data_IF_725526854461
#
_entry.id   IF_725526854461
#
_cell.length_a   1.000
_cell.length_b   1.000
_cell.length_c   1.000
_cell.angle_alpha   90.00
_cell.angle_beta   90.00
_cell.angle_gamma   90.00
#
_symmetry.space_group_name_H-M   'P 1'
#
loop_
_entity.id
_entity.type
_entity.pdbx_description
1 polymer ?
#
# COMPACT_ATOMS: atom_id res chain seq x y z
N UNK A 1 -56.79 -14.85 -8.14
CA UNK A 1 -55.68 -15.47 -8.10
C UNK A 1 -54.39 -15.35 -9.19
N UNK A 2 -54.01 -14.14 -9.70
CA UNK A 2 -53.40 -14.25 -10.90
C UNK A 2 -52.27 -13.16 -10.68
N UNK A 3 -52.16 -12.35 -9.48
CA UNK A 3 -51.19 -11.19 -9.32
C UNK A 3 -50.02 -11.55 -8.16
N UNK A 4 -50.35 -12.95 -7.30
CA UNK A 4 -49.51 -13.62 -6.30
C UNK A 4 -48.06 -13.87 -6.54
N UNK A 5 -47.77 -14.39 -7.99
CA UNK A 5 -46.99 -15.21 -8.15
C UNK A 5 -45.78 -13.91 -8.86
N UNK A 6 -46.08 -12.98 -9.10
CA UNK A 6 -45.07 -12.47 -9.74
C UNK A 6 -44.38 -11.45 -8.08
N UNK A 7 -45.12 -11.61 -7.33
CA UNK A 7 -43.86 -10.90 -6.32
C UNK A 7 -43.03 -11.62 -5.51
N UNK A 8 -43.28 -12.89 -5.68
CA UNK A 8 -42.24 -14.05 -5.27
C UNK A 8 -41.33 -14.58 -6.32
N UNK A 9 -41.25 -13.63 -7.60
CA UNK A 9 -39.98 -13.99 -8.52
C UNK A 9 -38.80 -12.87 -7.93
N UNK A 10 -39.39 -11.46 -7.72
CA UNK A 10 -38.32 -10.35 -7.41
C UNK A 10 -38.29 -10.44 -5.96
N UNK A 11 -38.24 -11.61 -5.08
CA UNK A 11 -37.34 -11.72 -3.75
C UNK A 11 -36.13 -12.50 -3.90
N UNK A 12 -35.95 -13.17 -5.12
CA UNK A 12 -34.61 -14.70 -5.49
C UNK A 12 -33.76 -14.19 -6.56
N UNK A 13 -33.73 -12.79 -6.48
CA UNK A 13 -32.83 -12.19 -7.24
C UNK A 13 -31.91 -11.56 -6.46
N UNK A 14 -31.66 -11.46 -4.65
CA UNK A 14 -30.66 -10.77 -3.53
C UNK A 14 -29.19 -11.37 -3.46
N UNK A 15 -29.47 -13.03 -4.06
CA UNK A 15 -28.12 -13.77 -3.62
C UNK A 15 -27.22 -13.27 -4.27
N UNK A 16 -27.11 -12.25 -4.60
CA UNK A 16 -25.12 -11.74 -5.61
C UNK A 16 -24.44 -11.08 -4.63
N UNK A 17 -23.65 -11.59 -4.26
CA UNK A 17 -22.26 -11.27 -3.75
C UNK A 17 -22.61 -10.98 -1.99
N UNK A 18 -22.78 -11.52 -0.79
CA UNK A 18 -22.09 -11.68 -0.24
C UNK A 18 -20.58 -12.13 0.03
N UNK A 19 -19.75 -11.68 -1.02
CA UNK A 19 -18.49 -12.05 -0.47
C UNK A 19 -17.76 -10.76 -0.19
N UNK A 20 -18.22 -10.42 0.43
CA UNK A 20 -17.11 -8.91 0.88
C UNK A 20 -18.03 -8.36 2.35
N UNK A 21 -17.68 -9.32 3.23
CA UNK A 21 -17.85 -9.54 4.99
C UNK A 21 -17.30 -7.90 5.26
N UNK A 22 -17.70 -7.10 5.28
CA UNK A 22 -17.21 -5.70 5.70
C UNK A 22 -16.06 -6.06 7.24
N UNK A 23 -15.61 -5.81 7.56
CA UNK A 23 -15.29 -5.22 9.09
C UNK A 23 -15.44 -3.62 8.73
N UNK A 24 -16.34 -3.56 10.23
CA UNK A 24 -16.75 -2.15 10.26
C UNK A 24 -16.28 -0.99 10.06
N UNK A 25 -16.73 0.22 10.00
CA UNK A 25 -15.98 1.63 10.13
C UNK A 25 -15.37 2.13 9.16
N UNK A 26 -15.86 2.83 8.37
CA UNK A 26 -15.26 4.10 7.51
C UNK A 26 -13.43 3.87 7.57
N UNK A 27 -12.82 3.07 7.44
CA UNK A 27 -11.81 2.77 6.56
C UNK A 27 -11.27 2.68 5.53
N UNK A 28 -10.34 3.81 5.16
CA UNK A 28 -9.10 3.45 3.91
C UNK A 28 -8.93 2.41 3.40
N UNK A 29 -9.11 1.10 2.51
CA UNK A 29 -8.90 0.24 2.35
C UNK A 29 -7.58 -0.10 2.45
N UNK A 30 -6.60 -0.90 3.28
CA UNK A 30 -4.60 -0.50 3.56
C UNK A 30 -4.76 -1.20 1.70
N UNK A 31 -4.13 -1.05 0.79
CA UNK A 31 -3.47 -1.11 -0.72
C UNK A 31 -2.51 -2.48 -0.32
N UNK A 32 -3.28 -3.16 -1.26
CA UNK A 32 -2.57 -4.51 -1.27
C UNK A 32 -0.73 -4.84 -1.90
N UNK A 33 0.10 -5.33 -1.45
CA UNK A 33 1.57 -5.92 -2.31
C UNK A 33 1.19 -5.02 -3.36
N UNK A 34 0.86 -6.25 -4.16
CA UNK A 34 0.57 -5.76 -5.86
C UNK A 34 0.33 -4.28 -6.08
N UNK A 35 -0.64 -3.93 -5.54
CA UNK A 35 -1.48 -2.33 -5.89
C UNK A 35 -0.28 -1.30 -5.51
N UNK A 36 0.40 -1.53 -4.13
CA UNK A 36 1.69 -0.94 -4.14
C UNK A 36 2.65 -0.78 -5.05
N UNK A 37 2.53 -2.02 -5.38
CA UNK A 37 4.04 -2.21 -6.48
C UNK A 37 3.69 -1.84 -7.47
N UNK A 38 1.89 -1.81 -8.08
CA UNK A 38 2.00 -0.88 -9.38
C UNK A 38 1.95 0.73 -9.48
N UNK A 39 1.44 1.00 -8.20
CA UNK A 39 1.74 2.53 -8.08
C UNK A 39 3.61 2.66 -8.44
N UNK A 40 4.36 2.30 -7.78
CA UNK A 40 5.84 2.53 -8.16
C UNK A 40 6.29 1.94 -9.18
N UNK A 41 5.70 1.15 -10.01
CA UNK A 41 6.24 0.49 -11.33
C UNK A 41 5.66 1.29 -12.08
N UNK A 42 4.68 2.08 -12.02
CA UNK A 42 4.26 3.32 -13.11
C UNK A 42 5.11 4.47 -13.33
N UNK A 43 5.22 4.62 -11.86
CA UNK A 43 5.68 6.07 -11.69
C UNK A 43 7.61 6.05 -12.08
N UNK A 44 8.28 4.46 -11.52
CA UNK A 44 9.49 4.53 -12.48
C UNK A 44 9.63 4.25 -13.86
N UNK A 45 8.68 3.71 -14.27
CA UNK A 45 8.56 3.57 -16.09
C UNK A 45 8.47 5.27 -16.56
N UNK A 46 7.82 5.74 -15.75
CA UNK A 46 7.23 7.32 -16.09
C UNK A 46 8.42 8.27 -16.25
N UNK A 47 9.59 7.69 -15.32
CA UNK A 47 10.67 8.58 -15.16
C UNK A 47 11.95 7.90 -15.55
N UNK A 48 12.03 7.03 -15.99
CA UNK A 48 13.28 6.54 -16.75
C UNK A 48 12.65 5.32 -17.76
N UNK A 49 11.71 5.01 -18.60
CA UNK A 49 11.61 3.91 -18.94
C UNK A 49 12.42 2.60 -19.06
N UNK A 50 12.73 2.14 -18.13
CA UNK A 50 13.85 1.41 -17.68
C UNK A 50 13.39 0.22 -18.79
N UNK A 51 14.57 -1.06 -19.41
CA UNK A 51 14.56 -2.07 -20.06
C UNK A 51 13.81 -2.95 -19.06
N UNK A 52 12.67 -4.00 -19.34
CA UNK A 52 11.88 -4.60 -19.34
C UNK A 52 13.03 -5.74 -18.22
N UNK A 53 13.75 -6.25 -18.07
CA UNK A 53 14.52 -7.28 -17.19
C UNK A 53 14.75 -5.86 -15.52
N UNK A 54 15.32 -4.93 -15.92
CA UNK A 54 15.69 -3.96 -14.77
C UNK A 54 14.05 -3.62 -14.23
N UNK A 55 12.98 -3.36 -15.28
CA UNK A 55 12.15 -3.04 -14.08
C UNK A 55 11.43 -4.07 -13.24
N UNK A 56 11.81 -5.58 -13.97
CA UNK A 56 11.72 -6.52 -13.19
C UNK A 56 12.08 -7.08 -12.07
N UNK A 57 13.50 -6.65 -11.79
CA UNK A 57 14.29 -6.59 -10.59
C UNK A 57 13.58 -5.38 -9.57
N UNK A 58 13.20 -3.89 -10.14
CA UNK A 58 12.87 -3.26 -9.54
C UNK A 58 11.90 -3.35 -8.75
N UNK A 59 10.73 -4.69 -9.58
CA UNK A 59 9.44 -4.28 -9.18
C UNK A 59 9.48 -6.05 -7.58
N UNK A 60 10.50 -6.66 -8.00
CA UNK A 60 10.78 -7.27 -6.83
C UNK A 60 11.58 -7.06 -5.68
N UNK A 61 12.35 -5.75 -5.80
CA UNK A 61 12.51 -5.27 -4.53
C UNK A 61 11.66 -4.12 -3.84
N UNK A 62 10.95 -3.75 -4.88
CA UNK A 62 9.66 -3.21 -3.85
C UNK A 62 8.47 -4.20 -3.27
N UNK A 63 8.60 -5.26 -4.02
CA UNK A 63 7.40 -6.78 -3.45
C UNK A 63 8.35 -7.08 -2.11
N UNK A 64 9.56 -7.30 -2.50
CA UNK A 64 10.33 -7.75 -1.07
C UNK A 64 10.12 -6.36 0.20
N UNK A 65 10.21 -5.41 -0.20
CA UNK A 65 10.07 -4.53 0.62
C UNK A 65 8.44 -4.11 1.31
N UNK A 66 7.47 -4.01 0.61
CA UNK A 66 6.30 -4.17 0.79
C UNK A 66 5.75 -5.27 1.90
N UNK A 67 6.12 -6.06 1.77
CA UNK A 67 6.57 -7.69 2.41
C UNK A 67 6.96 -7.62 3.87
N UNK A 68 8.38 -7.16 3.78
CA UNK A 68 8.21 -6.84 4.99
C UNK A 68 8.13 -5.94 5.79
N UNK A 69 7.93 -4.68 5.18
CA UNK A 69 7.52 -3.86 5.86
C UNK A 69 5.71 -3.84 6.41
N UNK A 70 5.07 -4.88 5.77
CA UNK A 70 3.54 -5.52 6.32
C UNK A 70 4.00 -6.46 7.77
N UNK A 71 4.99 -7.11 7.48
CA UNK A 71 5.56 -8.15 8.14
C UNK A 71 5.92 -7.72 9.49
N UNK A 72 7.19 -6.56 9.63
CA UNK A 72 7.38 -5.59 10.18
C UNK A 72 6.22 -5.05 11.56
N UNK A 73 5.20 -4.38 10.52
CA UNK A 73 4.25 -3.76 11.11
C UNK A 73 3.12 -5.25 12.17
N UNK A 74 2.97 -5.78 11.50
CA UNK A 74 2.27 -6.91 12.29
C UNK A 74 3.16 -7.29 13.57
N UNK A 75 3.84 -7.64 12.93
CA UNK A 75 4.67 -7.91 14.34
C UNK A 75 4.99 -6.98 15.53
N UNK A 76 5.32 -5.81 15.29
CA UNK A 76 5.49 -4.42 16.16
C UNK A 76 3.95 -4.33 16.81
N UNK A 77 2.79 -4.36 16.27
CA UNK A 77 1.34 -3.99 16.68
C UNK A 77 0.49 -5.61 17.55
N UNK A 78 1.14 -6.84 17.12
CA UNK A 78 0.45 -8.01 17.88
C UNK A 78 1.21 -7.57 19.25
N UNK A 79 2.54 -6.79 19.53
CA UNK A 79 2.79 -6.86 20.91
C UNK A 79 1.83 -5.57 21.79
N UNK A 80 1.30 -4.73 21.33
CA UNK A 80 0.28 -3.87 21.67
C UNK A 80 0.57 -2.61 20.76
N UNK A 81 0.76 -1.40 21.19
CA UNK A 81 0.82 -0.31 20.72
C UNK A 81 2.60 0.07 20.86
N UNK A 82 2.85 -0.18 19.97
CA UNK A 82 4.55 0.11 19.81
C UNK A 82 5.06 1.37 19.60
N UNK A 83 6.26 1.72 20.82
CA UNK A 83 6.66 3.20 21.28
C UNK A 83 6.76 3.64 19.78
N UNK A 84 7.10 5.29 19.49
CA UNK A 84 7.12 5.73 18.05
C UNK A 84 8.35 5.46 17.56
N UNK A 85 9.55 5.77 18.51
CA UNK A 85 10.86 6.11 18.23
C UNK A 85 11.48 4.19 17.47
N UNK A 86 11.06 3.26 18.05
CA UNK A 86 11.11 2.06 17.76
C UNK A 86 10.18 1.26 16.23
N UNK A 87 9.50 2.16 16.04
CA UNK A 87 8.14 1.78 14.58
C UNK A 87 9.18 2.66 13.61
N UNK A 88 9.75 3.96 13.85
CA UNK A 88 10.61 5.08 12.84
C UNK A 88 11.84 4.07 12.74
N UNK A 89 12.55 3.53 13.41
CA UNK A 89 14.08 2.77 13.57
C UNK A 89 13.81 1.40 12.87
N UNK A 90 12.97 0.71 13.18
CA UNK A 90 12.46 -0.56 12.62
C UNK A 90 12.18 -0.49 11.14
N UNK A 91 10.85 0.55 10.56
CA UNK A 91 10.52 1.10 9.27
C UNK A 91 11.47 1.33 8.29
N UNK A 92 12.91 2.37 9.42
CA UNK A 92 13.97 2.81 8.85
C UNK A 92 15.07 1.75 8.67
N UNK A 93 15.29 0.67 9.06
CA UNK A 93 15.81 -0.52 8.44
C UNK A 93 15.54 -1.36 7.40
N UNK A 94 14.00 -1.52 7.19
CA UNK A 94 13.85 -1.95 5.82
C UNK A 94 13.51 -1.11 4.61
N UNK A 95 13.91 0.01 5.03
CA UNK A 95 13.98 1.28 3.97
C UNK A 95 15.38 1.08 4.01
N UNK A 96 16.18 1.60 4.12
CA UNK A 96 17.18 1.59 4.02
C UNK A 96 17.97 0.15 3.25
N UNK A 97 17.45 -0.56 3.66
CA UNK A 97 17.88 -2.11 2.95
C UNK A 97 17.09 -2.17 1.73
N UNK A 98 16.24 -1.78 1.36
CA UNK A 98 15.52 -0.99 0.07
C UNK A 98 16.79 -0.70 -1.07
N UNK A 99 16.49 0.84 -0.23
CA UNK A 99 17.89 1.72 -0.95
C UNK A 99 19.40 0.96 -1.20
N UNK A 100 19.20 -0.03 -0.61
CA UNK A 100 20.91 -0.65 -0.81
C UNK A 100 20.39 -1.69 -1.77
N UNK A 101 19.60 -2.13 -1.77
CA UNK A 101 19.17 -3.13 -3.44
C UNK A 101 18.99 -1.90 -4.67
N UNK A 102 18.37 -0.95 -4.43
CA UNK A 102 17.59 0.35 -5.54
C UNK A 102 19.62 0.78 -6.43
N UNK A 103 20.42 1.05 -5.23
CA UNK A 103 22.11 1.56 -5.67
C UNK A 103 22.52 0.32 -6.32
N UNK A 104 22.07 -0.51 -6.59
CA UNK A 104 22.97 -1.76 -7.22
C UNK A 104 22.08 -1.83 -8.58
N UNK A 105 21.05 -1.23 -8.84
CA UNK A 105 20.09 -1.82 -9.92
C UNK A 105 19.80 0.07 -10.67
N UNK A 106 20.46 0.80 -10.01
CA UNK A 106 19.79 2.01 -10.44
C UNK A 106 21.33 3.10 -10.52
N UNK A 107 21.13 3.57 -11.66
CA UNK A 107 22.28 4.79 -11.82
C UNK A 107 22.66 5.50 -11.06
N UNK A 108 23.69 6.42 -10.79
CA UNK A 108 23.40 7.49 -9.64
C UNK A 108 22.72 8.51 -9.72
N UNK A 109 22.72 8.51 -11.17
CA UNK A 109 21.48 9.88 -11.69
C UNK A 109 19.79 9.47 -11.48
N UNK A 110 19.55 8.39 -11.98
CA UNK A 110 18.67 7.73 -11.41
C UNK A 110 17.91 7.81 -9.94
N UNK A 111 19.02 7.05 -9.19
CA UNK A 111 18.93 6.86 -7.73
C UNK A 111 18.57 8.42 -7.08
N UNK A 112 19.27 9.51 -7.54
CA UNK A 112 18.95 10.88 -6.97
C UNK A 112 17.30 11.37 -7.26
N UNK A 113 16.99 11.08 -8.77
CA UNK A 113 15.91 11.43 -8.78
C UNK A 113 14.80 10.44 -8.59
N UNK A 114 14.98 9.25 -7.96
CA UNK A 114 14.10 8.71 -7.27
C UNK A 114 14.17 8.74 -5.70
N UNK A 115 15.26 9.63 -5.24
CA UNK A 115 15.45 9.87 -3.87
C UNK A 115 14.56 11.57 -3.51
N UNK A 116 14.78 12.00 -4.82
CA UNK A 116 14.19 13.53 -4.48
C UNK A 116 12.92 13.94 -5.17
N UNK A 117 12.50 13.08 -6.16
CA UNK A 117 11.16 13.25 -7.09
C UNK A 117 10.14 11.80 -6.65
N UNK A 118 10.84 10.40 -6.87
CA UNK A 118 9.54 9.84 -6.45
C UNK A 118 9.34 9.34 -5.22
N UNK A 119 10.09 9.17 -4.34
CA UNK A 119 9.78 7.95 -2.91
C UNK A 119 9.16 9.25 -2.00
N UNK A 120 9.58 10.61 -2.31
CA UNK A 120 8.40 11.72 -1.42
C UNK A 120 6.98 11.32 -1.95
N UNK A 121 6.55 11.27 -3.54
CA UNK A 121 4.85 10.70 -3.66
C UNK A 121 4.21 10.40 -3.41
N UNK A 122 5.53 8.67 -2.74
CA UNK A 122 4.84 7.47 -1.93
C UNK A 122 4.56 7.86 -0.70
N UNK A 123 5.12 8.67 0.08
CA UNK A 123 4.19 8.98 1.52
C UNK A 123 3.10 9.22 1.51
N UNK A 124 1.90 8.11 2.25
CA UNK A 124 0.68 9.39 2.77
C UNK A 124 0.79 10.74 2.92
N UNK A 125 0.61 11.53 1.87
CA UNK A 125 0.37 13.17 2.72
C UNK A 125 -0.42 12.94 3.58
N UNK A 126 -0.32 13.31 4.85
CA UNK A 126 -1.58 13.78 5.79
C UNK A 126 -2.34 14.76 5.55
N UNK A 127 -3.58 14.94 5.27
CA UNK A 127 -3.95 16.31 5.10
C UNK A 127 -3.17 16.99 5.89
N UNK A 128 -2.84 18.58 5.54
CA UNK A 128 -2.53 19.43 6.16
C UNK A 128 -3.85 20.13 7.10
N UNK A 129 -4.07 19.62 7.98
CA UNK A 129 -5.04 20.08 9.24
C UNK A 129 -6.07 18.87 9.97
N UNK A 130 -5.41 17.57 9.75
CA UNK A 130 -6.50 16.31 10.12
C UNK A 130 -5.78 16.55 12.49
N UNK A 131 -5.66 17.54 12.27
CA UNK A 131 -4.77 17.48 14.22
C UNK A 131 -5.97 18.69 14.62
N UNK A 132 -7.55 18.55 15.20
CA UNK A 132 -8.33 19.30 15.85
C UNK A 132 -9.67 18.97 15.97
N UNK A 133 -9.57 19.04 17.36
CA UNK A 133 -10.66 17.97 17.89
C UNK A 133 -11.06 16.57 18.46
N UNK A 134 -11.55 16.33 19.70
CA UNK A 134 -11.57 16.71 20.45
C UNK A 134 -11.79 15.62 21.64
N UNK A 135 -11.41 15.67 23.15
CA UNK A 135 -12.10 15.47 23.93
C UNK A 135 -12.02 15.79 25.30
N UNK A 136 -12.55 17.03 25.61
CA UNK A 136 -12.17 17.46 27.11
C UNK A 136 -13.33 15.88 27.54
#
# INVERSE_FOLDING_TARGET
MKSKILVLLCLMMGTAWNLYAQPGGGGFQQKTVPERVAIVHAKLDSAFKPAPDKMTQLDNVFTDYYKAQDAKREELFAGGMPDRETMMAEMKKITDARDEKLKTILTEAEYKIWKDGIEPTLRRQRPPGGGGGGNQ
#
